data_IF_109567786955
#
_entry.id   IF_109567786955
#
_cell.length_a   1.000
_cell.length_b   1.000
_cell.length_c   1.000
_cell.angle_alpha   90.00
_cell.angle_beta   90.00
_cell.angle_gamma   90.00
#
_symmetry.space_group_name_H-M   'P 1'
#
loop_
_entity.id
_entity.type
_entity.pdbx_description
1 polymer ?
#
# COMPACT_ATOMS: atom_id res chain seq x y z
N UNK A 1 26.12 4.95 -20.88
CA UNK A 1 25.33 3.90 -19.60
C UNK A 1 23.75 4.10 -20.64
N UNK A 2 23.62 2.50 -19.79
CA UNK A 2 22.66 2.23 -20.24
C UNK A 2 21.34 3.46 -19.51
N UNK A 3 19.92 3.43 -20.37
CA UNK A 3 19.22 4.63 -19.64
C UNK A 3 18.26 3.56 -19.57
N UNK A 4 18.44 2.83 -17.58
CA UNK A 4 17.65 1.88 -17.31
C UNK A 4 16.30 2.81 -16.63
N UNK A 5 15.17 2.43 -16.45
CA UNK A 5 14.03 2.42 -16.42
C UNK A 5 13.75 1.48 -15.88
N UNK A 6 12.91 1.62 -14.55
CA UNK A 6 11.82 0.47 -14.07
C UNK A 6 10.74 0.52 -14.44
N UNK A 7 9.84 1.40 -15.03
CA UNK A 7 8.61 1.52 -15.81
C UNK A 7 9.32 0.94 -17.09
N UNK A 8 9.97 1.36 -17.71
CA UNK A 8 10.31 0.43 -19.13
C UNK A 8 10.88 -0.80 -19.09
N UNK A 9 11.57 -0.92 -18.12
CA UNK A 9 12.27 -2.58 -17.89
C UNK A 9 10.95 -3.29 -17.87
N UNK A 10 9.98 -3.35 -17.16
CA UNK A 10 8.91 -3.98 -16.85
C UNK A 10 7.39 -3.61 -17.42
N UNK A 11 7.48 -3.00 -18.48
CA UNK A 11 6.37 -2.30 -19.29
C UNK A 11 5.35 -3.60 -19.54
N UNK A 12 6.19 -4.62 -19.62
CA UNK A 12 5.54 -6.13 -20.19
C UNK A 12 5.15 -7.00 -19.19
N UNK A 13 5.44 -6.97 -17.76
CA UNK A 13 4.90 -7.12 -16.48
C UNK A 13 3.85 -6.39 -15.78
N UNK A 14 4.20 -5.51 -15.26
CA UNK A 14 3.29 -5.02 -14.29
C UNK A 14 3.79 -3.52 -14.19
N UNK A 15 2.88 -2.18 -13.73
CA UNK A 15 2.99 -1.57 -13.50
C UNK A 15 4.13 -0.95 -12.22
N UNK A 16 5.14 0.00 -12.11
CA UNK A 16 5.75 0.26 -11.06
C UNK A 16 5.27 1.57 -10.75
N UNK A 17 5.26 1.42 -9.09
CA UNK A 17 4.49 2.80 -8.63
C UNK A 17 5.62 3.16 -7.54
N UNK A 18 5.52 4.68 -7.09
CA UNK A 18 5.61 4.85 -6.00
C UNK A 18 5.09 5.64 -4.88
N UNK A 19 5.04 5.49 -3.57
CA UNK A 19 4.12 6.30 -2.51
C UNK A 19 5.04 7.70 -2.44
N UNK A 20 3.69 8.52 -2.45
CA UNK A 20 4.25 10.39 -2.58
C UNK A 20 3.77 11.08 -1.73
N UNK A 21 4.50 12.29 -1.27
CA UNK A 21 3.65 13.41 -1.05
C UNK A 21 3.90 14.54 -1.91
N UNK A 22 3.41 15.58 -1.69
CA UNK A 22 3.68 17.00 -2.95
C UNK A 22 4.57 17.37 -2.79
N UNK A 23 5.85 16.88 -2.30
CA UNK A 23 7.05 17.32 -1.48
C UNK A 23 7.95 16.83 -2.60
N UNK A 24 7.85 15.60 -2.70
CA UNK A 24 8.53 14.88 -3.32
C UNK A 24 8.48 15.02 -5.72
N UNK A 25 7.57 15.78 -5.50
CA UNK A 25 7.09 16.22 -7.06
C UNK A 25 8.28 17.37 -7.36
N UNK A 26 9.23 17.10 -6.79
CA UNK A 26 10.32 18.30 -7.09
C UNK A 26 11.69 18.13 -6.62
N UNK A 27 12.65 18.70 -7.42
CA UNK A 27 14.16 18.39 -7.16
C UNK A 27 14.18 16.84 -7.62
N UNK A 28 15.11 16.35 -7.09
CA UNK A 28 15.75 15.10 -7.40
C UNK A 28 14.73 13.70 -7.20
N UNK A 29 13.76 13.65 -6.42
CA UNK A 29 12.77 12.83 -6.19
C UNK A 29 11.61 12.95 -7.21
N UNK A 30 11.56 13.85 -7.91
CA UNK A 30 11.24 14.25 -9.39
C UNK A 30 11.32 13.84 -10.42
N UNK A 31 13.02 14.09 -10.78
CA UNK A 31 13.78 13.32 -11.88
C UNK A 31 14.03 11.49 -11.39
N UNK A 32 13.77 10.87 -10.42
CA UNK A 32 13.83 9.83 -9.97
C UNK A 32 12.45 9.42 -10.52
N UNK A 33 11.22 9.95 -10.08
CA UNK A 33 9.70 9.68 -10.54
C UNK A 33 9.69 9.34 -12.06
N UNK A 34 10.10 10.70 -13.01
CA UNK A 34 9.92 10.64 -14.20
C UNK A 34 10.47 9.78 -14.93
N UNK A 35 11.38 9.06 -14.46
CA UNK A 35 12.50 8.25 -14.96
C UNK A 35 11.92 6.98 -15.06
N UNK A 36 11.80 6.76 -13.65
CA UNK A 36 11.26 4.95 -13.37
C UNK A 36 9.68 4.65 -12.50
N UNK A 37 8.95 5.03 -12.76
CA UNK A 37 8.06 4.95 -12.48
C UNK A 37 6.51 5.37 -13.26
N UNK A 38 5.43 4.67 -13.14
CA UNK A 38 3.82 5.35 -14.20
C UNK A 38 2.89 5.02 -13.29
N UNK A 39 3.09 4.97 -11.56
CA UNK A 39 2.10 4.95 -11.32
C UNK A 39 2.78 5.58 -9.50
N UNK A 40 1.88 6.44 -9.23
CA UNK A 40 1.46 7.13 -7.74
C UNK A 40 0.51 6.88 -6.54
N UNK A 41 1.29 6.31 -5.37
CA UNK A 41 0.11 6.24 -4.19
C UNK A 41 0.48 7.68 -3.44
N UNK A 42 -0.72 8.34 -3.09
CA UNK A 42 -0.53 9.20 -2.01
C UNK A 42 -0.14 8.98 -0.59
N UNK A 43 1.06 9.13 -0.26
CA UNK A 43 1.63 8.02 0.83
C UNK A 43 0.56 8.36 2.15
N UNK A 44 0.09 9.57 2.58
CA UNK A 44 -0.61 9.89 3.55
C UNK A 44 -1.91 10.94 2.80
N UNK A 45 -1.83 11.65 2.27
CA UNK A 45 -2.86 12.67 1.84
C UNK A 45 -4.27 12.64 1.25
N UNK A 46 -4.47 10.86 0.91
CA UNK A 46 -5.46 10.17 0.55
C UNK A 46 -6.21 9.37 1.92
N UNK A 47 -5.58 9.17 3.20
CA UNK A 47 -5.80 8.63 4.22
C UNK A 47 -6.78 10.09 4.75
N UNK A 48 -8.07 8.81 5.53
CA UNK A 48 -9.43 9.45 6.44
C UNK A 48 -9.35 10.72 6.97
N UNK A 49 -8.21 10.42 7.69
CA UNK A 49 -7.91 11.85 8.50
C UNK A 49 -7.33 13.08 8.30
N UNK A 50 -6.45 12.68 6.75
CA UNK A 50 -5.94 14.14 6.16
C UNK A 50 -6.92 14.38 5.47
N UNK A 51 -7.63 13.35 4.81
CA UNK A 51 -8.20 14.09 3.32
C UNK A 51 -9.59 14.56 3.52
N UNK A 52 -10.12 13.99 4.81
CA UNK A 52 -11.36 14.46 5.41
C UNK A 52 -11.74 14.90 6.62
N UNK A 53 -10.66 15.19 7.55
CA UNK A 53 -10.58 15.68 8.37
C UNK A 53 -11.50 16.02 9.96
N UNK A 54 -12.68 16.65 9.22
CA UNK A 54 -14.17 17.23 9.41
C UNK A 54 -15.04 16.91 8.95
N UNK A 55 -16.66 16.80 9.30
CA UNK A 55 -17.68 16.25 8.57
C UNK A 55 -17.93 16.83 6.99
N UNK A 56 -17.96 18.35 7.12
CA UNK A 56 -18.08 19.41 6.80
C UNK A 56 -16.83 19.74 5.93
N UNK A 57 -15.78 19.25 5.59
CA UNK A 57 -14.58 19.80 5.65
C UNK A 57 -13.62 18.89 4.79
N UNK A 58 -13.17 18.79 3.69
CA UNK A 58 -12.24 17.92 3.06
C UNK A 58 -10.79 19.28 2.09
N UNK A 59 -9.56 18.26 2.82
CA UNK A 59 -8.57 19.04 2.18
C UNK A 59 -7.70 18.21 0.58
N UNK A 60 -8.44 19.07 -0.25
CA UNK A 60 -7.99 18.65 -1.33
C UNK A 60 -6.66 18.80 -2.26
N UNK A 61 -6.01 19.87 -1.70
CA UNK A 61 -4.74 20.34 -2.09
C UNK A 61 -3.69 19.73 -2.08
N UNK A 62 -3.14 18.52 -1.46
CA UNK A 62 -2.30 18.06 -1.68
C UNK A 62 -2.42 16.79 -2.58
N UNK A 63 -3.36 16.18 -2.77
CA UNK A 63 -4.01 15.10 -3.43
C UNK A 63 -3.88 15.96 -5.00
N UNK A 64 -4.64 17.00 -5.12
CA UNK A 64 -4.87 17.82 -6.43
C UNK A 64 -3.40 18.08 -7.11
N UNK A 65 -2.34 18.45 -6.42
CA UNK A 65 -0.97 18.43 -7.19
C UNK A 65 -0.11 17.07 -7.68
N UNK A 66 -0.68 15.90 -6.74
CA UNK A 66 -0.28 14.64 -7.20
C UNK A 66 -0.97 14.55 -8.07
N UNK A 67 -2.38 14.63 -8.39
CA UNK A 67 -3.22 14.05 -9.67
C UNK A 67 -2.91 14.76 -10.93
N UNK A 68 -2.47 16.11 -10.55
CA UNK A 68 -1.71 17.34 -12.02
C UNK A 68 -0.36 16.77 -12.10
N UNK A 69 0.52 16.14 -11.42
CA UNK A 69 1.91 15.60 -11.66
C UNK A 69 1.49 14.16 -12.62
N UNK A 70 0.85 13.49 -11.99
CA UNK A 70 0.31 12.46 -12.70
C UNK A 70 -0.40 12.19 -13.92
N UNK A 71 -0.91 13.05 -14.05
CA UNK A 71 -2.04 13.61 -15.98
C UNK A 71 -0.55 14.11 -16.43
N UNK A 72 -0.45 14.73 -15.69
CA UNK A 72 0.83 15.71 -17.08
C UNK A 72 1.98 14.69 -17.43
N UNK A 73 2.18 13.92 -16.73
CA UNK A 73 3.37 12.94 -17.11
C UNK A 73 2.92 11.59 -17.30
N UNK A 74 1.40 11.19 -17.76
CA UNK A 74 1.09 9.97 -18.21
C UNK A 74 1.09 8.95 -17.31
N UNK A 75 0.75 9.35 -15.50
CA UNK A 75 1.00 8.56 -14.66
C UNK A 75 -0.54 7.75 -14.18
N UNK A 76 -0.73 7.03 -13.22
CA UNK A 76 -1.77 6.29 -13.33
C UNK A 76 -1.63 6.86 -11.22
N UNK A 77 -2.62 6.81 -10.77
CA UNK A 77 -3.06 6.22 -8.82
C UNK A 77 -3.35 5.24 -8.68
N UNK A 78 -3.31 4.95 -7.57
CA UNK A 78 -3.51 4.28 -6.09
C UNK A 78 -4.03 5.34 -5.60
N UNK A 79 -5.39 4.59 -5.38
CA UNK A 79 -6.15 5.56 -3.79
C UNK A 79 -6.19 4.49 -2.88
N UNK A 80 -5.52 4.89 -1.76
CA UNK A 80 -4.97 4.71 -0.29
C UNK A 80 -5.44 5.64 0.90
N UNK A 81 -6.72 5.56 1.31
CA UNK A 81 -7.73 4.08 1.68
C UNK A 81 -8.91 4.64 1.90
N UNK A 82 -9.79 3.82 1.92
CA UNK A 82 -11.33 4.25 2.46
C UNK A 82 -11.50 4.29 3.55
N UNK A 83 -10.96 3.07 4.05
CA UNK A 83 -11.64 2.40 5.59
C UNK A 83 -10.32 1.35 5.90
N UNK A 84 -9.59 1.85 7.48
CA UNK A 84 -8.73 2.13 7.75
C UNK A 84 -8.68 2.06 9.33
N UNK A 85 -8.71 1.13 9.92
CA UNK A 85 -8.92 1.24 11.82
C UNK A 85 -8.05 2.00 12.20
N UNK A 86 -6.67 2.68 11.61
CA UNK A 86 -5.96 3.75 12.03
C UNK A 86 -6.52 4.88 11.37
N UNK A 87 -5.95 6.30 11.32
CA UNK A 87 -6.13 7.72 10.89
C UNK A 87 -7.42 8.14 10.27
N UNK A 88 -8.64 7.34 11.23
CA UNK A 88 -9.85 7.77 10.45
C UNK A 88 -9.99 8.63 11.67
N UNK A 89 -10.64 9.84 11.57
CA UNK A 89 -11.46 10.95 12.42
C UNK A 89 -12.52 10.63 13.24
N UNK A 90 -12.35 11.11 14.72
CA UNK A 90 -13.17 10.74 15.10
C UNK A 90 -14.89 11.12 15.44
N UNK A 91 -14.98 11.87 14.41
CA UNK A 91 -16.01 12.30 14.02
C UNK A 91 -16.73 11.12 13.85
N UNK A 92 -16.49 10.41 13.03
CA UNK A 92 -17.10 9.31 11.73
C UNK A 92 -17.60 8.51 12.58
N UNK A 93 -17.63 8.53 14.34
CA UNK A 93 -18.08 7.39 15.06
C UNK A 93 -18.77 7.77 15.94
N UNK A 94 -19.18 9.40 15.87
CA UNK A 94 -19.68 10.16 17.34
C UNK A 94 -21.05 10.84 16.60
N UNK A 95 -22.00 11.18 17.04
CA UNK A 95 -23.27 11.73 16.68
C UNK A 95 -23.15 13.23 17.00
N UNK A 96 -24.00 14.02 17.03
CA UNK A 96 -24.15 15.55 17.29
C UNK A 96 -23.93 15.80 18.35
N UNK A 97 -24.22 15.09 19.47
CA UNK A 97 -24.18 15.15 20.96
C UNK A 97 -22.87 14.49 21.81
N UNK A 98 -21.93 13.97 20.41
CA UNK A 98 -20.80 13.56 21.03
C UNK A 98 -20.98 11.98 21.37
N UNK A 99 -21.71 11.44 21.42
CA UNK A 99 -22.53 10.33 22.16
C UNK A 99 -21.72 8.86 20.89
N UNK A 100 -21.93 8.06 20.52
CA UNK A 100 -21.55 6.57 19.71
C UNK A 100 -22.77 6.59 18.51
N UNK A 101 -22.21 6.94 17.39
CA UNK A 101 -23.13 7.42 16.47
C UNK A 101 -23.52 5.72 15.99
N UNK A 102 -25.04 5.86 14.93
CA UNK A 102 -25.92 4.86 14.70
C UNK A 102 -24.77 4.31 13.81
N UNK A 103 -25.39 3.20 13.47
CA UNK A 103 -24.63 2.10 12.23
C UNK A 103 -25.09 2.93 11.25
N UNK A 104 -26.30 3.19 11.15
CA UNK A 104 -27.25 3.70 9.84
C UNK A 104 -26.19 5.12 9.35
N UNK A 105 -25.78 6.09 10.58
CA UNK A 105 -25.06 7.13 10.45
C UNK A 105 -23.91 7.04 9.88
N UNK A 106 -22.56 5.91 10.70
CA UNK A 106 -21.31 5.63 10.27
C UNK A 106 -21.34 5.17 8.87
N UNK A 107 -22.35 4.62 8.56
CA UNK A 107 -22.68 4.00 6.95
C UNK A 107 -22.85 5.64 5.83
N UNK A 108 -23.73 6.02 6.04
CA UNK A 108 -23.86 7.19 5.56
C UNK A 108 -23.03 7.94 5.23
N UNK A 109 -22.05 8.23 6.05
CA UNK A 109 -20.60 9.58 6.16
C UNK A 109 -19.42 8.21 5.29
N UNK A 110 -19.76 6.74 5.32
CA UNK A 110 -18.92 6.52 4.26
C UNK A 110 -19.11 6.42 3.40
N UNK A 111 -20.17 6.23 3.22
CA UNK A 111 -20.86 6.28 1.20
C UNK A 111 -20.64 7.74 1.43
N UNK A 112 -20.63 8.64 1.41
CA UNK A 112 -20.24 10.06 1.28
C UNK A 112 -19.13 10.38 0.82
N UNK A 113 -17.66 10.01 2.07
CA UNK A 113 -16.94 10.08 1.97
C UNK A 113 -16.09 8.97 0.73
N UNK A 114 -16.49 8.08 0.25
CA UNK A 114 -16.20 6.82 -0.85
C UNK A 114 -17.09 7.69 -2.18
N UNK A 115 -17.84 8.21 -1.66
CA UNK A 115 -18.71 8.59 -3.37
C UNK A 115 -17.57 9.79 -3.91
N UNK A 116 -17.23 11.09 -2.86
CA UNK A 116 -16.93 12.13 -3.12
C UNK A 116 -15.32 11.91 -3.56
N UNK A 117 -14.61 10.87 -3.05
CA UNK A 117 -13.26 10.66 -3.66
C UNK A 117 -13.61 9.99 -5.02
N UNK A 118 -14.28 9.06 -5.12
CA UNK A 118 -14.41 8.49 -6.31
C UNK A 118 -15.01 9.23 -7.44
N UNK A 119 -15.98 9.96 -7.13
CA UNK A 119 -16.10 11.46 -8.46
C UNK A 119 -15.04 11.87 -9.06
N UNK A 120 -14.19 12.37 -7.96
CA UNK A 120 -13.20 13.89 -7.75
C UNK A 120 -11.85 12.90 -8.58
N UNK A 121 -11.94 11.59 -8.40
CA UNK A 121 -10.43 11.07 -8.68
C UNK A 121 -10.72 9.90 -10.05
N UNK A 122 -11.82 9.47 -10.58
CA UNK A 122 -12.06 8.55 -11.29
C UNK A 122 -11.45 8.88 -12.33
N UNK A 123 -10.88 9.74 -13.27
CA UNK A 123 -9.88 9.97 -13.95
C UNK A 123 -8.45 9.27 -14.19
N UNK A 124 -7.92 9.25 -13.03
CA UNK A 124 -6.67 9.28 -12.50
C UNK A 124 -6.47 7.71 -11.66
N UNK A 125 -7.24 7.17 -11.36
CA UNK A 125 -7.13 6.38 -10.17
C UNK A 125 -7.78 4.94 -10.65
N UNK A 126 -6.76 4.24 -10.55
CA UNK A 126 -7.02 2.90 -11.64
C UNK A 126 -7.06 1.79 -10.57
N UNK A 127 -7.10 1.60 -9.25
CA UNK A 127 -6.83 0.80 -8.03
C UNK A 127 -7.19 1.73 -6.55
N UNK A 128 -8.41 1.18 -5.66
CA UNK A 128 -8.40 1.43 -4.68
C UNK A 128 -8.45 0.27 -3.45
N UNK A 129 -7.63 0.58 -2.54
CA UNK A 129 -7.51 0.27 -1.08
C UNK A 129 -8.99 0.45 -0.50
N UNK A 130 -9.71 -0.30 -0.70
CA UNK A 130 -11.44 -0.08 -0.14
C UNK A 130 -11.06 -0.22 1.50
N UNK A 131 -10.25 -1.00 1.97
CA UNK A 131 -10.14 -1.81 3.39
C UNK A 131 -8.49 -2.54 3.68
N UNK A 132 -8.43 -1.08 4.53
CA UNK A 132 -6.91 -1.57 4.51
C UNK A 132 -6.76 -2.13 6.53
N UNK A 133 -6.18 -3.68 6.52
CA UNK A 133 -5.44 -4.12 7.36
C UNK A 133 -6.98 -4.61 8.89
N UNK A 134 -7.66 -4.83 7.82
CA UNK A 134 -8.62 -5.98 8.89
C UNK A 134 -8.71 -6.73 9.58
N UNK A 135 -7.55 -7.76 9.29
CA UNK A 135 -7.13 -9.15 9.58
C UNK A 135 -6.51 -9.04 11.07
N UNK A 136 -6.78 -9.60 12.43
CA UNK A 136 -6.30 -9.54 13.31
C UNK A 136 -4.89 -10.71 13.12
N UNK A 137 -3.82 -9.98 13.35
CA UNK A 137 -2.23 -10.49 13.71
C UNK A 137 -1.71 -10.70 14.90
N UNK A 138 -2.25 -10.56 16.12
CA UNK A 138 -1.85 -10.85 17.39
C UNK A 138 -2.89 -11.76 18.35
N UNK A 139 -4.00 -12.19 17.68
CA UNK A 139 -4.74 -13.08 18.49
C UNK A 139 -5.63 -14.36 17.37
N UNK A 140 -5.96 -15.23 18.34
CA UNK A 140 -6.60 -16.08 17.38
C UNK A 140 -8.14 -15.59 16.13
N UNK A 141 -8.53 -14.59 16.73
CA UNK A 141 -9.83 -13.72 16.42
C UNK A 141 -9.43 -13.73 14.27
N UNK A 142 -10.49 -13.91 13.97
CA UNK A 142 -9.96 -13.32 12.44
C UNK A 142 -10.12 -12.06 12.28
N UNK A 143 -11.05 -11.00 12.71
CA UNK A 143 -10.98 -9.95 12.17
C UNK A 143 -10.33 -8.86 13.28
N UNK A 144 -9.98 -7.77 13.03
CA UNK A 144 -9.09 -6.93 13.91
C UNK A 144 -10.50 -6.15 14.87
N UNK A 145 -10.10 -5.82 15.97
CA UNK A 145 -11.11 -4.78 16.69
C UNK A 145 -11.09 -3.29 16.46
N UNK A 146 -11.91 -2.80 15.91
CA UNK A 146 -11.86 -1.51 15.43
C UNK A 146 -13.38 -0.63 15.44
N UNK A 147 -13.66 0.77 15.69
CA UNK A 147 -14.65 1.29 15.58
C UNK A 147 -15.44 0.47 14.67
N UNK A 148 -15.19 0.85 13.05
CA UNK A 148 -15.82 0.12 12.04
C UNK A 148 -16.45 -1.18 12.53
N UNK A 149 -15.78 -1.92 12.84
CA UNK A 149 -16.31 -3.12 13.23
C UNK A 149 -17.42 -3.17 14.12
N UNK A 150 -16.99 -2.39 15.40
CA UNK A 150 -17.68 -2.07 16.81
C UNK A 150 -19.45 -1.69 16.45
N UNK A 151 -19.02 -0.62 15.41
CA UNK A 151 -20.45 -0.08 15.00
C UNK A 151 -21.19 -0.99 14.75
N UNK A 152 -21.50 -1.24 13.20
CA UNK A 152 -21.56 -1.31 11.93
C UNK A 152 -21.60 -2.89 11.98
N UNK A 153 -20.66 -4.26 12.78
CA UNK A 153 -20.56 -5.80 12.68
C UNK A 153 -19.92 -5.47 11.92
N UNK A 154 -19.41 -7.23 11.79
CA UNK A 154 -18.28 -8.05 10.54
C UNK A 154 -18.58 -7.52 9.56
N UNK A 155 -20.06 -7.23 8.79
CA UNK A 155 -20.45 -6.60 7.23
C UNK A 155 -19.78 -5.35 6.70
N UNK A 156 -19.19 -4.89 7.79
CA UNK A 156 -18.64 -3.47 7.89
C UNK A 156 -17.49 -3.73 6.13
N UNK A 157 -17.02 -4.58 5.86
CA UNK A 157 -15.95 -5.36 4.82
C UNK A 157 -16.78 -4.79 3.86
N UNK A 158 -18.09 -5.74 3.91
CA UNK A 158 -18.93 -6.15 2.50
C UNK A 158 -19.67 -5.20 1.78
N UNK A 159 -19.72 -4.15 3.20
CA UNK A 159 -20.35 -3.30 2.73
C UNK A 159 -19.50 -1.83 2.37
N UNK A 160 -18.36 -1.36 2.49
CA UNK A 160 -17.51 -1.14 1.91
C UNK A 160 -16.82 -1.03 0.94
N UNK A 161 -17.26 -2.57 0.35
CA UNK A 161 -16.47 -2.75 -1.21
C UNK A 161 -17.66 -2.45 -1.92
N UNK A 162 -19.39 -2.85 -1.59
CA UNK A 162 -20.01 -2.46 -2.25
C UNK A 162 -20.30 -1.10 -2.70
N UNK A 163 -20.70 -0.21 -1.53
CA UNK A 163 -20.49 1.28 -1.56
C UNK A 163 -19.26 2.23 -2.59
N UNK A 164 -18.07 0.79 -2.75
CA UNK A 164 -16.95 1.80 -3.77
C UNK A 164 -17.28 0.74 -4.96
N UNK A 165 -17.79 -0.22 -4.90
CA UNK A 165 -18.21 -0.19 -6.21
C UNK A 165 -19.55 0.24 -7.33
N UNK A 166 -20.20 0.53 -6.18
CA UNK A 166 -21.52 2.31 -6.74
C UNK A 166 -20.33 3.49 -7.41
N UNK A 167 -19.59 3.75 -7.44
CA UNK A 167 -18.68 5.05 -7.40
C UNK A 167 -17.32 4.95 -8.17
N UNK A 168 -17.04 3.90 -7.87
CA UNK A 168 -15.36 3.75 -8.27
C UNK A 168 -15.22 3.29 -10.40
N UNK A 169 -16.65 3.39 -10.83
CA UNK A 169 -16.12 3.08 -12.49
C UNK A 169 -15.53 1.99 -12.51
N UNK A 170 -14.25 1.77 -13.41
CA UNK A 170 -13.55 1.13 -13.97
C UNK A 170 -12.42 0.65 -13.38
N UNK A 171 -12.20 1.83 -11.82
CA UNK A 171 -11.13 1.29 -10.67
C UNK A 171 -11.07 -0.09 -10.07
N UNK A 172 -10.14 -0.93 -9.85
CA UNK A 172 -10.27 -2.28 -9.25
C UNK A 172 -10.21 -1.82 -7.79
N UNK A 173 -11.03 -2.97 -7.18
CA UNK A 173 -11.18 -2.57 -5.54
C UNK A 173 -10.39 -3.69 -4.91
N UNK A 174 -9.35 -3.54 -3.87
CA UNK A 174 -8.71 -4.33 -2.52
C UNK A 174 -9.00 -4.15 -1.62
N UNK A 175 -8.41 -5.39 -1.22
CA UNK A 175 -8.31 -5.43 0.14
C UNK A 175 -6.99 -5.18 0.40
N UNK A 176 -6.44 -4.72 1.33
CA UNK A 176 -4.80 -4.74 1.68
C UNK A 176 -4.45 -4.67 2.81
N UNK A 177 -3.30 -5.11 3.10
CA UNK A 177 -2.86 -5.56 4.06
C UNK A 177 -1.61 -6.11 4.63
N UNK A 178 -0.58 -5.47 5.67
CA UNK A 178 1.02 -6.11 6.00
C UNK A 178 0.96 -8.12 6.72
N UNK A 179 2.05 -8.44 6.29
CA UNK A 179 2.03 -9.81 6.70
C UNK A 179 1.10 -10.44 6.39
N UNK A 180 0.58 -10.27 5.29
CA UNK A 180 -0.43 -11.53 4.80
C UNK A 180 0.21 -12.48 3.95
N UNK A 181 1.15 -12.79 3.75
CA UNK A 181 2.29 -13.58 3.33
C UNK A 181 3.04 -14.95 4.47
N UNK A 182 2.92 -14.52 5.56
CA UNK A 182 3.31 -15.00 6.30
C UNK A 182 2.36 -16.42 6.74
N UNK A 183 2.70 -17.29 6.98
CA UNK A 183 1.77 -18.81 7.55
C UNK A 183 0.38 -18.64 8.34
N UNK A 184 0.62 -17.39 9.48
CA UNK A 184 -0.45 -17.60 10.21
C UNK A 184 -1.22 -16.56 9.97
N UNK A 185 -1.19 -15.53 9.20
CA UNK A 185 -2.09 -14.47 8.55
C UNK A 185 -2.71 -14.47 7.05
N UNK A 186 -1.93 -15.23 6.58
CA UNK A 186 -2.18 -16.07 5.60
C UNK A 186 -3.33 -17.07 5.53
N UNK A 187 -3.34 -17.82 6.36
CA UNK A 187 -4.67 -18.36 6.27
C UNK A 187 -6.11 -17.80 6.90
N UNK A 188 -5.75 -17.06 7.96
CA UNK A 188 -6.79 -15.58 8.11
C UNK A 188 -7.48 -15.27 7.00
N UNK A 189 -6.43 -14.87 6.32
CA UNK A 189 -6.70 -13.39 5.30
C UNK A 189 -7.79 -14.14 4.16
N UNK A 190 -7.28 -15.44 3.77
CA UNK A 190 -7.99 -16.46 3.39
C UNK A 190 -9.10 -16.49 3.15
N UNK A 191 -9.25 -17.25 4.76
CA UNK A 191 -10.93 -17.37 5.18
C UNK A 191 -11.49 -16.51 5.15
N UNK A 192 -11.21 -14.92 5.37
CA UNK A 192 -12.03 -13.82 5.34
C UNK A 192 -12.38 -13.37 4.31
N UNK A 193 -11.24 -13.50 3.14
CA UNK A 193 -11.69 -13.31 1.42
C UNK A 193 -12.50 -14.24 0.90
N UNK A 194 -12.59 -15.47 1.34
CA UNK A 194 -13.41 -16.38 0.26
C UNK A 194 -14.51 -16.30 0.79
N UNK A 195 -14.72 -16.10 2.39
CA UNK A 195 -16.16 -16.04 2.50
C UNK A 195 -16.54 -14.64 2.28
N UNK A 196 -16.19 -13.87 1.64
CA UNK A 196 -16.59 -12.19 1.59
C UNK A 196 -16.76 -12.54 -0.09
N UNK A 197 -15.75 -13.23 -1.04
CA UNK A 197 -15.98 -13.85 -1.99
C UNK A 197 -17.13 -14.39 -2.32
N UNK A 198 -17.53 -15.72 -1.73
CA UNK A 198 -18.69 -16.36 -1.51
C UNK A 198 -19.92 -15.96 -1.39
N UNK A 199 -19.79 -15.00 -0.37
CA UNK A 199 -20.93 -13.53 -0.19
C UNK A 199 -21.75 -12.50 -1.49
N UNK A 200 -20.45 -12.79 -2.26
CA UNK A 200 -20.67 -12.02 -3.78
C UNK A 200 -20.34 -10.46 -3.28
N UNK A 201 -18.75 -10.24 -2.53
CA UNK A 201 -18.37 -8.95 -2.08
C UNK A 201 -17.37 -8.83 -3.38
N UNK A 202 -17.75 -7.55 -3.73
CA UNK A 202 -16.84 -7.25 -4.76
C UNK A 202 -15.69 -7.05 -5.11
N UNK A 203 -14.35 -7.47 -4.38
CA UNK A 203 -13.52 -7.71 -4.53
C UNK A 203 -12.68 -8.28 -5.79
N UNK A 204 -12.21 -7.30 -6.32
CA UNK A 204 -11.06 -7.29 -7.49
C UNK A 204 -9.36 -7.98 -7.06
N UNK A 205 -9.36 -7.43 -6.42
CA UNK A 205 -8.15 -8.12 -5.63
C UNK A 205 -7.62 -7.84 -4.06
N UNK A 206 -5.83 -8.44 -4.30
CA UNK A 206 -5.72 -8.03 -2.87
C UNK A 206 -4.51 -7.35 -2.80
N UNK A 207 -3.88 -6.55 -2.07
CA UNK A 207 -2.23 -6.00 -1.68
C UNK A 207 -1.80 -6.63 -0.84
N UNK A 208 -0.56 -7.10 -1.41
CA UNK A 208 0.24 -7.33 0.00
C UNK A 208 1.29 -6.07 0.15
N UNK A 209 1.57 -5.75 1.16
CA UNK A 209 1.89 -4.35 1.82
C UNK A 209 3.70 -4.47 1.13
N UNK A 210 4.15 -6.04 1.61
CA UNK A 210 5.13 -6.16 1.57
C UNK A 210 6.21 -5.21 2.22
N UNK A 211 6.43 -4.74 3.60
CA UNK A 211 7.14 -4.56 4.42
C UNK A 211 8.23 -5.17 4.87
N UNK A 212 9.20 -5.41 4.08
CA UNK A 212 10.20 -6.72 4.73
C UNK A 212 11.18 -6.36 5.22
N UNK A 213 12.51 -6.95 5.35
CA UNK A 213 13.64 -7.10 5.69
C UNK A 213 14.89 -8.08 5.80
N UNK A 214 16.15 -7.70 5.49
CA UNK A 214 16.95 -8.81 4.83
C UNK A 214 17.40 -9.86 5.53
N UNK A 215 16.78 -10.25 6.88
CA UNK A 215 16.80 -11.40 7.63
C UNK A 215 15.73 -12.70 7.23
N UNK A 216 15.32 -12.32 6.60
CA UNK A 216 13.97 -13.34 6.83
C UNK A 216 14.36 -13.85 5.63
N UNK A 217 14.50 -15.17 6.25
CA UNK A 217 15.18 -16.51 5.61
C UNK A 217 14.00 -17.68 4.74
N UNK A 218 12.77 -17.44 4.95
CA UNK A 218 11.63 -17.54 4.50
C UNK A 218 10.45 -16.84 3.53
N UNK A 219 10.91 -15.52 3.56
CA UNK A 219 10.45 -14.50 2.76
C UNK A 219 10.00 -15.31 1.13
N UNK A 220 10.87 -15.52 0.15
CA UNK A 220 10.61 -16.03 -0.88
C UNK A 220 9.32 -16.99 -1.16
N UNK A 221 9.73 -17.99 -0.60
CA UNK A 221 8.66 -19.38 -0.19
C UNK A 221 7.39 -19.11 0.57
N UNK A 222 7.58 -17.94 1.26
CA UNK A 222 5.94 -17.31 1.90
C UNK A 222 5.50 -17.08 0.64
N UNK A 223 6.33 -16.12 0.16
CA UNK A 223 5.29 -14.95 -0.88
C UNK A 223 4.85 -16.12 -1.80
N UNK A 224 5.84 -16.92 -2.77
CA UNK A 224 4.86 -18.03 -3.45
C UNK A 224 3.76 -18.43 -3.27
N UNK A 225 3.69 -18.96 -1.97
CA UNK A 225 2.75 -19.43 -1.31
C UNK A 225 1.35 -18.32 -1.23
N UNK A 226 1.62 -17.27 -1.04
CA UNK A 226 0.83 -16.67 -0.80
C UNK A 226 0.12 -16.24 -1.88
N UNK A 227 0.84 -15.89 -3.48
CA UNK A 227 0.79 -15.43 -4.25
C UNK A 227 -0.35 -16.75 -5.15
N UNK A 228 0.08 -18.08 -4.63
CA UNK A 228 -0.72 -18.94 -5.20
C UNK A 228 -2.09 -19.16 -4.52
N UNK A 229 -1.76 -19.32 -3.48
CA UNK A 229 -2.96 -19.07 -2.35
C UNK A 229 -4.34 -17.82 -2.92
N UNK A 230 -3.91 -16.47 -3.04
CA UNK A 230 -4.78 -15.65 -3.58
C UNK A 230 -5.15 -15.71 -4.67
N UNK A 231 -4.41 -16.31 -5.92
CA UNK A 231 -4.73 -16.08 -7.17
C UNK A 231 -5.56 -17.42 -7.17
N UNK A 232 -5.95 -18.46 -6.68
CA UNK A 232 -6.77 -19.48 -6.14
C UNK A 232 -8.39 -18.95 -5.88
N UNK A 233 -8.58 -17.70 -5.38
CA UNK A 233 -9.48 -16.94 -5.52
C UNK A 233 -10.02 -16.27 -6.59
N UNK A 234 -9.10 -16.36 -7.50
CA UNK A 234 -9.64 -15.62 -8.68
C UNK A 234 -9.04 -14.07 -8.46
N UNK A 235 -8.23 -13.44 -7.61
CA UNK A 235 -7.77 -12.39 -7.28
C UNK A 235 -6.43 -11.58 -8.04
N UNK A 236 -6.89 -10.91 -8.15
CA UNK A 236 -5.64 -9.99 -8.85
C UNK A 236 -4.50 -9.34 -7.71
N UNK A 237 -3.33 -9.26 -7.92
CA UNK A 237 -2.29 -9.37 -7.09
C UNK A 237 -1.64 -7.94 -6.74
N UNK A 238 -1.49 -7.26 -6.15
CA UNK A 238 -0.52 -5.89 -6.47
C UNK A 238 0.24 -6.08 -4.88
N UNK A 239 1.68 -5.46 -5.10
CA UNK A 239 2.35 -5.51 -4.01
C UNK A 239 2.67 -3.95 -3.68
N UNK A 240 2.00 -3.29 -2.49
CA UNK A 240 1.67 -1.71 -2.42
C UNK A 240 2.36 -1.42 -1.58
N UNK A 241 3.45 -1.90 -1.10
CA UNK A 241 4.17 -0.86 0.02
C UNK A 241 4.99 -1.73 -0.02
N UNK A 242 5.89 -1.64 -1.08
CA UNK A 242 7.57 -2.37 -1.21
C UNK A 242 8.72 -1.69 -0.27
N UNK A 243 9.05 -1.92 0.52
CA UNK A 243 10.60 -1.85 1.62
C UNK A 243 11.33 -2.70 1.88
N UNK A 244 12.57 -2.57 1.83
CA UNK A 244 12.97 -3.99 2.44
C UNK A 244 14.35 -3.22 3.32
N UNK A 245 14.02 -3.29 4.70
CA UNK A 245 14.90 -2.63 5.89
C UNK A 245 15.92 -3.33 5.67
N UNK A 246 16.78 -2.71 6.43
CA UNK A 246 18.49 -3.52 6.50
C UNK A 246 17.83 -4.20 8.12
N UNK A 247 17.24 -4.21 9.16
CA UNK A 247 16.88 -4.70 10.15
C UNK A 247 15.77 -5.26 10.51
N UNK A 248 15.86 -6.77 11.20
CA UNK A 248 14.57 -7.12 11.93
C UNK A 248 14.21 -6.08 12.45
N UNK A 249 12.58 -6.38 12.34
CA UNK A 249 11.40 -5.94 13.30
C UNK A 249 11.89 -5.40 14.99
N UNK A 250 12.62 -6.55 15.74
CA UNK A 250 12.71 -6.68 17.11
C UNK A 250 14.45 -5.92 17.48
N UNK A 251 14.72 -5.72 16.19
CA UNK A 251 16.34 -5.08 16.68
C UNK A 251 15.63 -3.55 17.03
N UNK A 252 16.62 -3.22 18.12
CA UNK A 252 16.90 -2.34 18.72
C UNK A 252 17.66 -1.07 18.74
N UNK A 253 18.80 -1.91 17.93
CA UNK A 253 20.00 -0.65 18.00
C UNK A 253 19.62 0.43 17.34
N UNK A 254 20.48 1.25 17.75
CA UNK A 254 20.27 3.14 17.27
C UNK A 254 22.12 3.68 16.54
N UNK A 255 22.49 2.32 16.45
CA UNK A 255 24.11 3.07 16.92
C UNK A 255 24.51 3.12 14.97
N UNK A 256 24.25 2.63 13.92
CA UNK A 256 24.47 2.69 12.71
C UNK A 256 23.59 3.94 12.42
N UNK A 257 24.26 4.63 11.57
CA UNK A 257 24.49 5.75 10.64
C UNK A 257 24.68 5.66 9.14
N UNK A 258 24.99 4.79 8.75
CA UNK A 258 25.15 4.01 7.25
C UNK A 258 25.15 2.83 7.27
N UNK A 259 24.16 1.98 6.12
CA UNK A 259 24.12 0.59 6.16
C UNK A 259 25.53 -0.05 5.94
N UNK A 260 25.81 -0.96 6.34
CA UNK A 260 27.11 -1.69 6.20
C UNK A 260 27.11 -2.26 4.57
N UNK A 261 28.14 -2.28 4.08
CA UNK A 261 28.46 -2.90 2.72
C UNK A 261 27.76 -4.70 2.36
N UNK A 262 28.04 -5.38 3.60
CA UNK A 262 27.10 -6.55 4.26
C UNK A 262 25.65 -6.33 3.70
N UNK A 263 25.01 -5.66 4.31
CA UNK A 263 23.90 -5.24 4.68
C UNK A 263 22.98 -4.89 2.98
N UNK A 264 24.03 -3.90 2.70
CA UNK A 264 23.52 -3.27 1.13
C UNK A 264 23.88 -4.77 0.09
N UNK A 265 24.56 -5.78 0.65
CA UNK A 265 24.39 -6.76 -0.64
C UNK A 265 23.24 -7.92 -0.45
N UNK A 266 23.01 -8.35 1.13
CA UNK A 266 22.24 -8.81 1.20
C UNK A 266 20.46 -8.16 1.05
N UNK A 267 20.39 -6.89 0.91
CA UNK A 267 19.57 -5.90 0.53
C UNK A 267 19.38 -6.13 -1.17
N UNK A 268 20.20 -6.10 -1.94
CA UNK A 268 20.38 -6.11 -3.33
C UNK A 268 19.66 -7.51 -3.75
N UNK A 269 20.40 -8.28 -2.99
CA UNK A 269 20.13 -9.88 -3.28
C UNK A 269 18.47 -9.98 -3.04
N UNK A 270 17.72 -9.84 -1.66
CA UNK A 270 16.27 -10.00 -2.04
C UNK A 270 15.52 -9.11 -2.80
N UNK A 271 15.66 -7.84 -2.92
CA UNK A 271 15.09 -7.51 -4.15
C UNK A 271 15.43 -7.99 -5.20
N UNK A 272 16.37 -8.89 -5.62
CA UNK A 272 16.21 -9.53 -7.14
C UNK A 272 15.92 -10.86 -6.74
N UNK A 273 15.73 -11.56 -5.58
CA UNK A 273 15.07 -12.48 -5.20
C UNK A 273 13.34 -12.47 -5.44
N UNK A 274 12.77 -11.23 -4.89
CA UNK A 274 11.53 -10.96 -5.07
C UNK A 274 11.19 -10.57 -6.28
N UNK A 275 11.93 -9.66 -7.02
CA UNK A 275 11.54 -8.97 -8.38
C UNK A 275 11.87 -10.27 -9.29
N UNK A 276 12.23 -11.38 -9.01
CA UNK A 276 11.87 -12.67 -10.42
C UNK A 276 10.93 -13.25 -9.22
N UNK A 277 10.22 -13.40 -8.76
CA UNK A 277 9.07 -13.90 -7.84
C UNK A 277 8.04 -12.46 -8.91
N UNK A 278 7.97 -11.49 -8.63
CA UNK A 278 7.03 -10.61 -9.78
C UNK A 278 6.84 -11.19 -11.14
N UNK A 279 8.32 -11.58 -11.24
CA UNK A 279 8.14 -12.04 -13.37
C UNK A 279 7.33 -13.37 -13.29
N UNK A 280 7.83 -14.28 -12.46
CA UNK A 280 7.47 -15.28 -13.11
C UNK A 280 5.66 -15.59 -12.49
N UNK A 281 5.39 -14.69 -11.91
CA UNK A 281 4.10 -14.57 -11.22
C UNK A 281 3.26 -12.77 -12.34
N UNK A 282 3.30 -12.94 -13.28
CA UNK A 282 3.52 -11.74 -14.11
C UNK A 282 1.72 -11.24 -14.40
N UNK A 283 1.41 -12.92 -14.68
CA UNK A 283 -0.27 -13.18 -14.82
C UNK A 283 -1.56 -12.62 -13.78
N UNK A 284 -0.86 -12.67 -12.90
CA UNK A 284 -2.05 -12.34 -11.60
C UNK A 284 -1.27 -10.90 -10.49
N UNK A 285 0.47 -10.63 -11.22
CA UNK A 285 0.99 -9.87 -10.48
C UNK A 285 0.53 -8.66 -10.82
N UNK A 286 0.26 -7.52 -11.18
CA UNK A 286 -0.48 -6.59 -11.71
C UNK A 286 0.29 -4.96 -11.77
N UNK A 287 0.90 -4.29 -10.57
CA UNK A 287 1.39 -3.52 -9.79
C UNK A 287 2.25 -3.93 -8.97
N UNK A 288 3.45 -3.46 -9.18
CA UNK A 288 4.77 -3.12 -7.56
C UNK A 288 4.79 -1.96 -7.30
N UNK A 289 4.44 -1.16 -6.11
CA UNK A 289 4.79 -0.05 -5.64
C UNK A 289 5.67 0.30 -4.52
N UNK A 290 6.64 0.33 -4.64
CA UNK A 290 7.75 1.28 -3.42
C UNK A 290 7.53 2.12 -2.55
N UNK A 291 7.02 1.87 -1.61
CA UNK A 291 7.06 2.47 0.06
C UNK A 291 7.64 3.72 0.16
N UNK A 292 7.86 4.94 -0.91
CA UNK A 292 9.19 5.71 -1.11
C UNK A 292 10.01 5.99 -2.51
N UNK A 293 10.25 7.09 -2.44
CA UNK A 293 11.56 7.33 -3.74
C UNK A 293 12.55 7.03 -3.35
N UNK A 294 13.22 6.91 -2.16
CA UNK A 294 14.84 7.19 -2.01
C UNK A 294 14.78 6.97 0.03
N UNK A 295 15.76 7.13 0.22
CA UNK A 295 16.31 6.77 1.87
C UNK A 295 16.47 7.75 2.27
N UNK A 296 16.53 8.74 1.63
CA UNK A 296 16.49 10.74 2.45
C UNK A 296 14.86 11.10 3.04
N UNK A 297 13.86 10.19 2.51
CA UNK A 297 12.36 10.15 3.58
C UNK A 297 12.30 8.51 3.36
N UNK A 298 12.00 7.99 4.76
CA UNK A 298 10.98 6.59 4.44
C UNK A 298 9.82 6.92 6.06
N UNK A 299 8.98 6.36 5.79
CA UNK A 299 8.44 6.04 7.26
C UNK A 299 9.15 4.88 8.30
N UNK A 300 9.63 4.37 7.77
CA UNK A 300 10.79 3.38 8.85
C UNK A 300 11.85 4.65 9.53
N UNK A 301 11.98 5.68 9.21
CA UNK A 301 12.80 6.42 10.00
C UNK A 301 12.06 6.58 11.15
N UNK A 302 12.88 6.43 12.25
CA UNK A 302 12.15 6.68 13.77
C UNK A 302 10.89 5.55 13.99
N UNK A 303 10.82 4.20 12.83
CA UNK A 303 10.01 3.53 13.59
C UNK A 303 10.73 1.98 12.91
N UNK A 304 10.28 0.84 13.61
CA UNK A 304 9.43 1.00 15.32
C UNK A 304 10.45 1.85 15.91
N UNK A 305 11.59 1.80 16.02
CA UNK A 305 12.61 1.96 17.16
C UNK A 305 12.98 3.89 16.98
N UNK A 306 12.40 4.75 17.78
CA UNK A 306 12.42 6.07 17.51
C UNK A 306 14.10 6.12 17.85
N UNK A 307 14.43 7.77 16.67
CA UNK A 307 16.16 7.73 17.05
C UNK A 307 16.84 7.21 15.84
N UNK A 308 16.02 5.81 15.19
CA UNK A 308 16.84 4.83 14.25
C UNK A 308 16.44 5.78 12.72
N UNK A 309 17.16 5.71 12.17
CA UNK A 309 17.52 5.63 10.41
C UNK A 309 17.70 4.38 9.81
N UNK A 310 16.78 4.33 8.47
CA UNK A 310 16.59 3.10 7.83
C UNK A 310 16.95 3.29 6.10
N UNK A 311 17.31 2.36 5.89
CA UNK A 311 17.63 3.00 4.51
C UNK A 311 17.38 1.69 3.30
N UNK A 312 15.77 1.52 3.30
CA UNK A 312 15.08 0.41 2.59
C UNK A 312 14.56 0.08 1.04
N UNK A 313 14.79 0.95 0.50
CA UNK A 313 14.90 2.08 -1.02
C UNK A 313 15.70 1.58 -2.11
N UNK A 314 15.26 1.78 -3.22
CA UNK A 314 16.45 1.41 -4.26
C UNK A 314 17.50 2.18 -4.80
N UNK A 315 16.90 3.82 -3.94
CA UNK A 315 17.54 4.80 -3.94
C UNK A 315 18.67 5.68 -2.83
N UNK A 316 19.60 5.53 -2.80
CA UNK A 316 20.32 6.05 -1.17
C UNK A 316 19.73 7.65 -1.01
N UNK A 317 20.19 8.26 -0.02
CA UNK A 317 20.09 9.82 0.65
C UNK A 317 20.09 10.76 -0.56
N UNK A 318 20.67 10.50 -1.26
CA UNK A 318 21.33 11.67 -1.98
C UNK A 318 20.48 11.26 -3.42
N UNK A 319 19.71 10.32 -3.86
CA UNK A 319 18.26 9.96 -4.95
C UNK A 319 20.04 9.10 -5.96
N UNK A 320 20.94 8.52 -5.72
CA UNK A 320 21.52 7.58 -6.21
C UNK A 320 20.93 6.58 -6.50
N UNK A 321 21.31 5.73 -7.74
CA UNK A 321 20.69 4.27 -7.49
C UNK A 321 21.64 3.23 -6.74
N UNK A 322 21.21 2.48 -6.31
CA UNK A 322 22.01 1.72 -5.01
C UNK A 322 21.96 0.14 -6.21
N UNK A 323 22.82 -0.63 -5.86
CA UNK A 323 23.45 -2.25 -6.49
C UNK A 323 22.23 -2.97 -6.74
N UNK A 324 20.88 -2.65 -5.39
CA UNK A 324 19.32 -3.16 -5.47
C UNK A 324 19.00 -3.08 -6.85
N UNK A 325 19.13 -1.47 -7.45
CA UNK A 325 18.19 -1.24 -8.59
C UNK A 325 18.50 -1.90 -9.65
N UNK A 326 19.95 -1.83 -9.88
CA UNK A 326 20.68 -2.68 -10.87
C UNK A 326 20.52 -4.18 -10.87
N UNK A 327 20.50 -5.33 -10.10
CA UNK A 327 20.21 -5.99 -10.41
C UNK A 327 18.84 -6.22 -10.36
N UNK A 328 17.60 -5.90 -10.07
CA UNK A 328 16.33 -5.65 -10.43
C UNK A 328 15.89 -5.33 -12.28
N UNK A 329 16.88 -4.65 -12.66
CA UNK A 329 17.35 -3.84 -13.66
C UNK A 329 17.84 -5.28 -15.15
N UNK A 330 18.39 -6.02 -14.36
CA UNK A 330 19.42 -6.86 -15.29
C UNK A 330 19.08 -8.48 -15.10
N UNK A 331 18.05 -8.92 -15.88
CA UNK A 331 17.21 -9.92 -15.90
C UNK A 331 17.28 -10.70 -17.28
#
# INVERSE_FOLDING_TARGET
MLNLSLAKTYKDYFKIGAAVTAKDLEGVHRDILLKHFNSLTPENAMKFENIHPEEQRYNFEEVARIKEFAIKNDMKLRGHTFVWHNQTPGWVFLDKNGEEASKELVIERLREHIKTLCERYKDVVYAWDVVNEAVEDKTEKLLRESNWRKIIGDDYIKIAFEIAREYAGDAKLFYNDYNNEMPYKLEKTYKVLKELLERGTPIDGIGIQAHWNIWDKNLVSNLKKAIEVYASLGLEIHITELDISVFEFEDKRTDLFEPTPEMLELQAKVYEDVFAVFREYKDVITSVTLWGISDRHTWKDNFPVKGRKDWPLLFDVNGKPKEALYRILRF
#
